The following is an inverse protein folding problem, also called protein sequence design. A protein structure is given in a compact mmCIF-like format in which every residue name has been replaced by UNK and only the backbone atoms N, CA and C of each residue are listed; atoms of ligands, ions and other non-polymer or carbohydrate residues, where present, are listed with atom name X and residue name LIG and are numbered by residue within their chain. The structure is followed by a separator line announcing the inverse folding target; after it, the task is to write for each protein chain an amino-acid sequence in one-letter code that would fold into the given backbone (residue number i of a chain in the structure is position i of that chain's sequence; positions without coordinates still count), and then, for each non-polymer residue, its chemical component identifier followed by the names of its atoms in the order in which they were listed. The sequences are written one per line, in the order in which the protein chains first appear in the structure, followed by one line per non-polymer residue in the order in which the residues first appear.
data_IF_503024685543
#
_entry.id   IF_503024685543
#
_cell.length_a   1.000
_cell.length_b   1.000
_cell.length_c   1.000
_cell.angle_alpha   90.00
_cell.angle_beta   90.00
_cell.angle_gamma   90.00
#
_symmetry.space_group_name_H-M   'P 1'
#
loop_
_entity.id
_entity.type
_entity.pdbx_description
1 polymer ?
#
# COMPACT_ATOMS: atom_id res chain seq x y z
N UNK A 1 1.45 17.52 -1.67
CA UNK A 1 1.85 16.17 -2.34
C UNK A 1 1.82 14.90 -1.36
N UNK A 2 0.76 14.29 -0.95
CA UNK A 2 0.58 13.46 -0.05
C UNK A 2 1.28 12.23 0.05
N UNK A 3 2.51 11.69 0.96
CA UNK A 3 3.55 11.02 0.58
C UNK A 3 3.38 10.02 1.69
N UNK A 4 2.94 8.66 1.36
CA UNK A 4 2.62 7.28 2.45
C UNK A 4 4.58 6.76 2.86
N UNK A 5 4.27 7.28 4.03
CA UNK A 5 5.37 6.46 4.34
C UNK A 5 5.52 5.30 4.86
N UNK A 6 6.22 4.38 4.23
CA UNK A 6 6.16 2.65 4.32
C UNK A 6 6.31 2.39 5.71
N UNK A 7 5.53 1.76 6.68
CA UNK A 7 5.65 1.39 7.91
C UNK A 7 6.81 0.08 8.01
N UNK A 8 7.38 -0.52 6.78
CA UNK A 8 8.61 -1.18 7.08
C UNK A 8 9.71 -0.51 6.49
N UNK A 9 9.56 0.47 6.21
CA UNK A 9 11.10 0.30 5.46
C UNK A 9 11.28 1.93 5.54
N UNK A 10 10.03 2.96 6.38
CA UNK A 10 10.12 4.16 6.54
C UNK A 10 10.38 5.19 5.20
N UNK A 11 10.51 4.78 3.90
CA UNK A 11 10.24 5.07 2.80
C UNK A 11 9.10 6.08 2.46
N UNK A 12 9.25 7.35 2.19
CA UNK A 12 8.31 7.90 1.55
C UNK A 12 8.08 7.74 0.35
N UNK A 13 6.59 6.90 0.07
CA UNK A 13 6.19 6.88 -1.23
C UNK A 13 5.36 7.10 -1.30
N UNK A 14 5.12 8.40 -3.18
CA UNK A 14 4.32 8.77 -3.30
C UNK A 14 2.99 7.98 -4.12
N UNK A 15 1.72 8.40 -3.51
CA UNK A 15 0.35 7.64 -3.35
C UNK A 15 0.51 7.08 -4.91
N UNK A 16 1.00 7.77 -5.82
CA UNK A 16 0.82 7.43 -7.34
C UNK A 16 1.47 6.40 -7.88
N UNK A 17 2.55 5.93 -6.97
CA UNK A 17 4.10 5.01 -7.11
C UNK A 17 3.31 3.26 -5.96
N UNK A 18 2.15 3.90 -5.86
CA UNK A 18 1.95 2.70 -5.08
C UNK A 18 1.01 1.78 -5.67
N UNK A 19 1.83 0.60 -5.58
CA UNK A 19 1.27 -0.54 -6.64
C UNK A 19 0.04 -0.75 -6.12
N UNK A 20 -1.69 -0.98 -6.19
CA UNK A 20 -2.70 -1.35 -5.91
C UNK A 20 -2.83 -2.14 -6.74
N UNK A 21 -3.09 -3.57 -5.83
CA UNK A 21 -3.74 -5.31 -6.06
C UNK A 21 -4.73 -5.45 -5.70
N UNK A 22 -5.61 -5.82 -6.11
CA UNK A 22 -7.00 -6.39 -6.23
C UNK A 22 -6.98 -8.10 -6.04
N UNK A 23 -6.74 -8.14 -4.84
CA UNK A 23 -7.09 -9.65 -4.40
C UNK A 23 -8.48 -10.38 -3.96
N UNK A 24 -8.84 -11.38 -5.54
CA UNK A 24 -10.18 -11.88 -5.20
C UNK A 24 -9.91 -12.87 -4.21
N UNK A 25 -10.74 -12.65 -2.90
CA UNK A 25 -10.47 -13.87 -2.08
C UNK A 25 -12.21 -14.51 -1.57
N UNK A 26 -12.28 -15.28 -1.22
CA UNK A 26 -13.10 -16.35 -0.54
C UNK A 26 -14.30 -15.66 -0.20
N UNK A 27 -14.42 -14.51 0.23
CA UNK A 27 -14.95 -13.38 0.73
C UNK A 27 -15.19 -12.60 0.24
N UNK A 28 -15.11 -12.28 -0.87
CA UNK A 28 -15.12 -10.96 -2.11
C UNK A 28 -13.34 -10.39 -2.37
N UNK A 29 -13.64 -9.38 -2.64
CA UNK A 29 -12.49 -8.83 -3.30
C UNK A 29 -11.69 -7.82 -2.00
N UNK A 30 -10.25 -7.79 -1.42
CA UNK A 30 -9.35 -6.96 -0.86
C UNK A 30 -8.36 -6.13 -1.62
N UNK A 31 -8.49 -4.98 -1.45
CA UNK A 31 -7.39 -4.29 -2.29
C UNK A 31 -6.42 -3.88 -1.44
N UNK A 32 -5.17 -4.42 -1.53
CA UNK A 32 -3.70 -4.51 -1.17
C UNK A 32 -2.55 -3.46 -1.57
N UNK A 33 -2.44 -2.80 -0.86
CA UNK A 33 -1.12 -1.98 -1.63
C UNK A 33 0.32 -2.40 -1.00
N UNK A 34 1.11 -2.46 -2.07
CA UNK A 34 2.37 -2.79 -2.07
C UNK A 34 3.21 -1.83 -2.34
N UNK A 35 4.39 -1.89 -1.31
CA UNK A 35 4.91 -0.73 -1.45
C UNK A 35 6.43 -1.59 -2.31
N UNK A 36 6.65 -0.23 -3.40
CA UNK A 36 7.52 -0.77 -4.76
C UNK A 36 9.04 -1.09 -4.08
N UNK A 37 9.39 -0.50 -3.25
CA UNK A 37 10.85 -0.43 -2.24
C UNK A 37 11.26 -1.70 -2.01
N UNK A 38 10.57 -1.85 -0.61
CA UNK A 38 10.60 -3.48 -0.01
C UNK A 38 9.46 -4.51 -0.24
N UNK A 39 8.29 -3.73 -1.18
CA UNK A 39 7.78 -5.42 -1.70
C UNK A 39 6.81 -5.70 -0.39
N UNK A 40 6.40 -5.05 0.42
CA UNK A 40 5.38 -4.65 1.72
C UNK A 40 4.03 -4.32 1.28
N UNK A 41 3.33 -5.39 1.48
CA UNK A 41 1.44 -5.68 1.22
C UNK A 41 1.12 -5.38 2.36
N UNK A 42 0.32 -3.90 2.26
CA UNK A 42 -0.69 -3.83 3.29
C UNK A 42 -1.96 -3.07 2.87
N UNK A 43 -2.84 -3.66 3.93
CA UNK A 43 -4.08 -3.22 3.21
C UNK A 43 -4.68 -1.66 3.88
N UNK A 44 -4.42 -1.01 4.23
CA UNK A 44 -4.75 -0.14 5.16
C UNK A 44 -3.39 1.33 4.91
N UNK A 45 -3.95 2.07 3.61
CA UNK A 45 -3.19 3.39 3.73
C UNK A 45 -3.91 4.63 4.18
N UNK A 46 -5.00 4.19 4.67
CA UNK A 46 -6.05 5.11 5.41
C UNK A 46 -5.01 6.17 6.52
N UNK A 47 -4.31 4.99 7.64
CA UNK A 47 -3.61 5.16 8.55
C UNK A 47 -2.57 5.82 8.43
N UNK A 48 -1.90 6.40 7.09
CA UNK A 48 -0.98 6.96 6.68
C UNK A 48 -1.22 8.25 6.35
N UNK A 49 -2.17 8.93 6.36
CA UNK A 49 -2.99 10.13 6.36
C UNK A 49 -2.88 10.93 7.79
#
# INVERSE_FOLDING_TARGET
MSKLDCPDCGRGIAMHELETKTVAQTSGFQTNYRCPFCRSDFDDVAQLM
#
